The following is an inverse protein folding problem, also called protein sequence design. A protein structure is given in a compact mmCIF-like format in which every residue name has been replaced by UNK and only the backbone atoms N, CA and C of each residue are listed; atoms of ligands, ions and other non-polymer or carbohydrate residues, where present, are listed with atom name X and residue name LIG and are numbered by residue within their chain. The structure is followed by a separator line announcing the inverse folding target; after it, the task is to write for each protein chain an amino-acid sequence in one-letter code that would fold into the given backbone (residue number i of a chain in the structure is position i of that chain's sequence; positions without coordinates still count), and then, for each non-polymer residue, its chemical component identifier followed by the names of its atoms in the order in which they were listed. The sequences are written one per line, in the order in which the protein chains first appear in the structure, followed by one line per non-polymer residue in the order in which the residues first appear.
data_IF_905936206262
#
_entry.id   IF_905936206262
#
_cell.length_a   1.000
_cell.length_b   1.000
_cell.length_c   1.000
_cell.angle_alpha   90.00
_cell.angle_beta   90.00
_cell.angle_gamma   90.00
#
_symmetry.space_group_name_H-M   'P 1'
#
loop_
_entity.id
_entity.type
_entity.pdbx_description
1 polymer ?
#
# COMPACT_ATOMS: atom_id res chain seq x y z
N UNK A 1 21.13 -8.42 -31.43
CA UNK A 1 21.15 -9.10 -30.02
C UNK A 1 20.59 -8.12 -28.92
N UNK A 2 19.84 -7.85 -28.17
CA UNK A 2 19.09 -6.77 -27.82
C UNK A 2 19.44 -7.64 -25.91
N UNK A 3 20.42 -7.00 -24.96
CA UNK A 3 21.02 -7.38 -24.20
C UNK A 3 20.17 -8.75 -23.59
N UNK A 4 20.51 -10.06 -23.40
CA UNK A 4 20.28 -10.51 -22.57
C UNK A 4 19.79 -10.83 -21.00
N UNK A 5 20.91 -10.34 -20.66
CA UNK A 5 21.15 -9.57 -19.38
C UNK A 5 20.36 -9.17 -18.98
N UNK A 6 20.16 -7.65 -19.63
CA UNK A 6 19.18 -6.75 -19.62
C UNK A 6 17.50 -7.47 -19.43
N UNK A 7 16.98 -8.27 -20.16
CA UNK A 7 16.35 -8.64 -19.55
C UNK A 7 15.71 -9.65 -18.26
N UNK A 8 17.26 -10.06 -17.94
CA UNK A 8 17.14 -11.11 -16.80
C UNK A 8 16.93 -9.88 -15.45
N UNK A 9 17.77 -8.86 -15.37
CA UNK A 9 17.81 -8.10 -14.14
C UNK A 9 16.52 -7.81 -14.25
N UNK A 10 15.72 -7.40 -15.10
CA UNK A 10 14.62 -6.50 -14.93
C UNK A 10 13.46 -7.48 -14.65
N UNK A 11 13.17 -9.11 -15.29
CA UNK A 11 12.48 -9.58 -14.73
C UNK A 11 12.55 -10.22 -13.32
N UNK A 12 13.88 -10.72 -12.96
CA UNK A 12 14.48 -10.47 -11.16
C UNK A 12 13.63 -9.22 -10.26
N UNK A 13 14.33 -8.05 -10.84
CA UNK A 13 13.82 -6.41 -10.35
C UNK A 13 12.24 -6.96 -10.20
N UNK A 14 11.15 -7.40 -11.09
CA UNK A 14 9.67 -7.11 -10.91
C UNK A 14 9.44 -7.84 -10.43
N UNK A 15 9.94 -9.43 -10.31
CA UNK A 15 9.42 -10.59 -9.32
C UNK A 15 9.04 -10.09 -7.47
N UNK A 16 11.30 -9.40 -7.38
CA UNK A 16 11.44 -9.23 -6.34
C UNK A 16 10.00 -8.02 -5.56
N UNK A 17 10.02 -7.07 -6.67
CA UNK A 17 9.17 -5.92 -5.94
C UNK A 17 7.69 -6.45 -6.20
N UNK A 18 7.40 -7.25 -7.32
CA UNK A 18 5.82 -7.95 -6.71
C UNK A 18 5.58 -8.85 -5.54
N UNK A 19 6.81 -9.81 -5.11
CA UNK A 19 6.74 -10.13 -3.45
C UNK A 19 6.86 -9.49 -2.95
N UNK A 20 7.79 -8.46 -2.64
CA UNK A 20 8.01 -7.38 -1.89
C UNK A 20 6.68 -7.02 -0.97
N UNK A 21 6.03 -5.89 -2.08
CA UNK A 21 4.92 -5.43 -2.23
C UNK A 21 3.81 -6.39 -1.50
N UNK A 22 3.59 -7.64 -2.00
CA UNK A 22 2.67 -8.43 -1.69
C UNK A 22 3.06 -8.85 0.09
N UNK A 23 4.17 -9.10 0.54
CA UNK A 23 4.94 -9.42 1.63
C UNK A 23 4.37 -8.27 2.57
N UNK A 24 4.41 -7.06 2.05
CA UNK A 24 4.41 -5.73 2.95
C UNK A 24 2.67 -5.26 2.90
N UNK A 25 1.93 -5.66 2.22
CA UNK A 25 1.02 -5.54 2.04
C UNK A 25 -0.37 -6.55 3.02
N UNK A 26 0.54 -8.08 2.82
CA UNK A 26 0.08 -9.02 3.66
C UNK A 26 0.72 -8.72 5.69
N UNK A 27 1.76 -8.36 5.66
CA UNK A 27 2.09 -7.87 6.94
C UNK A 27 1.24 -6.86 7.30
N UNK A 28 1.39 -5.67 7.07
CA UNK A 28 0.21 -4.82 7.47
C UNK A 28 -1.04 -5.15 7.53
N UNK A 29 -1.39 -5.99 6.55
CA UNK A 29 -3.13 -5.86 6.69
C UNK A 29 -3.23 -6.84 7.48
N UNK A 30 -2.35 -8.04 7.45
CA UNK A 30 -2.84 -9.24 9.30
C UNK A 30 -2.81 -7.65 10.47
N UNK A 31 -1.80 -7.25 10.58
CA UNK A 31 -1.62 -5.93 11.94
C UNK A 31 -2.98 -5.71 12.39
N UNK A 32 -3.80 -5.00 10.55
CA UNK A 32 -4.93 -4.12 11.03
C UNK A 32 -5.63 -4.37 12.28
N UNK A 33 -5.68 -6.23 12.03
CA UNK A 33 -6.91 -6.89 13.12
C UNK A 33 -6.40 -6.53 14.59
N UNK A 34 -5.47 -5.83 15.09
CA UNK A 34 -5.08 -5.98 16.11
C UNK A 34 -5.23 -4.19 16.64
N UNK A 35 -6.08 -4.20 18.11
CA UNK A 35 -6.12 -2.93 18.65
C UNK A 35 -5.52 -1.79 19.18
N UNK A 36 -3.91 -2.08 18.82
CA UNK A 36 -2.95 -1.49 18.62
C UNK A 36 -2.99 -0.68 17.09
N UNK A 37 -2.82 -1.46 16.27
CA UNK A 37 -3.10 -0.73 15.20
C UNK A 37 -3.97 0.14 14.90
N UNK A 38 -5.37 -0.44 15.25
CA UNK A 38 -6.38 0.22 15.06
C UNK A 38 -6.86 1.54 15.73
N UNK A 39 -6.17 1.64 16.77
CA UNK A 39 -5.69 3.24 17.76
C UNK A 39 -4.39 4.01 16.64
N UNK A 40 -3.81 3.48 16.52
CA UNK A 40 -2.26 4.07 15.45
C UNK A 40 -3.26 4.61 14.48
N UNK A 41 -4.05 4.42 13.55
CA UNK A 41 -4.55 5.04 12.69
C UNK A 41 -5.44 5.91 12.48
N UNK A 42 -6.27 5.71 13.91
CA UNK A 42 -7.18 6.49 14.52
C UNK A 42 -7.07 7.93 13.97
N UNK A 43 -5.89 8.43 14.09
CA UNK A 43 -6.12 10.15 14.08
C UNK A 43 -5.74 10.41 12.39
N UNK A 44 -5.17 9.68 11.58
CA UNK A 44 -5.15 9.90 10.19
C UNK A 44 -6.13 9.35 9.34
N UNK A 45 -6.97 8.34 9.72
CA UNK A 45 -8.58 8.31 9.33
C UNK A 45 -9.29 9.57 9.51
N UNK A 46 -9.21 9.95 10.69
CA UNK A 46 -10.64 10.86 11.17
C UNK A 46 -10.32 12.20 10.95
N UNK A 47 -8.65 12.50 10.38
CA UNK A 47 -8.62 13.67 9.82
C UNK A 47 -8.70 13.44 7.90
N UNK A 48 -8.34 12.53 7.49
CA UNK A 48 -8.53 12.43 5.69
C UNK A 48 -10.07 12.60 5.61
N UNK A 49 -9.58 13.56 4.76
CA UNK A 49 -11.06 14.20 3.94
C UNK A 49 -11.87 13.12 2.55
N UNK A 50 -11.20 11.90 2.62
CA UNK A 50 -11.64 10.69 1.88
C UNK A 50 -12.32 9.46 3.04
N UNK A 51 -11.67 9.10 3.93
CA UNK A 51 -12.00 8.03 4.48
C UNK A 51 -12.99 8.56 6.19
N UNK A 52 -12.65 10.07 6.88
CA UNK A 52 -12.92 10.33 7.94
C UNK A 52 -14.82 9.99 7.99
N UNK A 53 -15.60 10.26 6.76
CA UNK A 53 -16.95 9.39 6.63
C UNK A 53 -17.16 7.71 7.51
N UNK A 54 -15.84 6.77 7.47
CA UNK A 54 -15.76 5.83 7.62
C UNK A 54 -16.54 5.80 9.31
N UNK A 55 -15.54 6.64 9.97
CA UNK A 55 -16.14 5.98 11.37
C UNK A 55 -17.27 6.86 11.68
N UNK A 56 -18.57 7.27 10.84
CA UNK A 56 -19.83 7.78 11.56
C UNK A 56 -20.78 5.71 11.06
N UNK A 57 -20.03 4.61 10.60
CA UNK A 57 -20.60 3.76 10.06
C UNK A 57 -20.06 2.49 10.90
N UNK A 58 -19.01 2.65 10.75
CA UNK A 58 -18.12 1.53 11.84
C UNK A 58 -17.30 2.07 12.89
N UNK A 59 -17.56 1.17 13.79
CA UNK A 59 -15.99 1.46 14.96
C UNK A 59 -14.62 1.50 14.47
N UNK A 60 -14.11 2.23 15.87
CA UNK A 60 -12.62 1.74 15.46
C UNK A 60 -12.22 0.53 14.90
N UNK A 61 -12.17 -0.11 15.38
CA UNK A 61 -11.81 -1.78 15.19
C UNK A 61 -12.27 -2.17 13.78
N UNK A 62 -13.50 -1.84 13.30
CA UNK A 62 -14.34 -2.07 11.91
C UNK A 62 -13.91 -0.93 10.83
N UNK A 63 -13.09 -0.14 11.22
CA UNK A 63 -12.20 0.53 9.83
C UNK A 63 -11.00 -0.19 9.96
N UNK A 64 -10.52 -0.45 10.86
CA UNK A 64 -8.71 -1.11 10.85
C UNK A 64 -8.86 -2.38 10.01
N UNK A 65 -10.15 -3.34 10.32
CA UNK A 65 -10.61 -4.53 9.78
C UNK A 65 -10.76 -4.21 8.07
N UNK A 66 -11.79 -3.47 7.81
CA UNK A 66 -12.09 -2.91 6.57
C UNK A 66 -10.17 -3.06 5.79
N UNK A 67 -9.62 -2.01 6.20
CA UNK A 67 -8.49 -1.54 5.67
C UNK A 67 -7.40 -2.75 5.57
N UNK A 68 -7.36 -3.59 6.69
CA UNK A 68 -6.92 -4.78 6.27
C UNK A 68 -7.34 -6.03 5.46
N UNK A 69 -8.24 -6.39 5.42
CA UNK A 69 -9.11 -6.69 4.30
C UNK A 69 -8.64 -6.58 2.85
N UNK A 70 -9.03 -5.09 3.19
CA UNK A 70 -8.34 -4.51 1.43
C UNK A 70 -7.01 -5.02 0.98
N UNK A 71 -5.88 -4.63 2.20
CA UNK A 71 -4.57 -5.03 2.08
C UNK A 71 -4.45 -6.59 1.46
N UNK A 72 -4.91 -7.46 2.33
CA UNK A 72 -4.74 -8.80 2.44
C UNK A 72 -5.23 -9.47 0.63
N UNK A 73 -6.60 -8.94 0.48
CA UNK A 73 -7.37 -8.96 -0.86
C UNK A 73 -5.86 -8.37 -2.12
N UNK A 74 -5.65 -7.32 -2.05
CA UNK A 74 -5.01 -6.71 -3.24
C UNK A 74 -3.39 -7.39 -3.50
N UNK A 75 -3.04 -8.03 -2.03
CA UNK A 75 -1.45 -8.58 -1.57
C UNK A 75 -1.97 -10.44 -2.56
N UNK A 76 -2.81 -10.70 -2.08
CA UNK A 76 -3.27 -11.93 -2.97
C UNK A 76 -3.92 -12.15 -3.95
N UNK A 77 -4.64 -10.79 -4.82
CA UNK A 77 -4.59 -10.95 -6.00
C UNK A 77 -3.44 -10.22 -6.96
N UNK A 78 -2.17 -9.71 -6.12
CA UNK A 78 -1.05 -9.62 -7.18
C UNK A 78 -0.16 -10.71 -6.96
N UNK A 79 -0.49 -11.72 -6.30
CA UNK A 79 0.13 -13.17 -6.12
C UNK A 79 -0.23 -14.00 -7.29
N UNK A 80 -2.09 -13.75 -7.38
CA UNK A 80 -2.83 -14.71 -8.57
C UNK A 80 -2.75 -14.10 -10.13
N UNK A 81 -2.56 -12.43 -9.70
CA UNK A 81 -1.93 -11.36 -11.10
C UNK A 81 -0.71 -12.30 -11.82
N UNK A 82 0.60 -13.34 -11.91
CA UNK A 82 1.04 -13.69 -12.36
C UNK A 82 0.66 -14.65 -13.19
N UNK A 83 -0.70 -15.08 -12.85
CA UNK A 83 -1.09 -16.09 -14.21
C UNK A 83 -2.38 -15.95 -14.70
N UNK A 84 -3.42 -14.52 -14.18
CA UNK A 84 -4.01 -14.09 -14.87
C UNK A 84 -4.15 -12.56 -15.27
N UNK A 85 -4.12 -12.07 -16.40
CA UNK A 85 -3.58 -10.50 -16.79
C UNK A 85 -4.56 -9.44 -16.42
N UNK A 86 -6.04 -10.41 -16.51
CA UNK A 86 -7.01 -9.68 -15.35
C UNK A 86 -6.90 -8.96 -13.92
N UNK A 87 -6.88 -9.88 -13.31
CA UNK A 87 -6.42 -10.05 -12.00
C UNK A 87 -5.32 -9.10 -11.74
N UNK A 88 -4.41 -8.97 -12.77
CA UNK A 88 -3.35 -8.49 -12.23
C UNK A 88 -3.22 -7.18 -12.46
N UNK A 89 -3.72 -6.71 -13.85
CA UNK A 89 -4.47 -5.30 -13.84
C UNK A 89 -5.31 -4.73 -12.34
N UNK A 90 -6.51 -5.33 -12.00
CA UNK A 90 -7.01 -4.94 -10.91
C UNK A 90 -6.12 -4.75 -9.79
N UNK A 91 -5.15 -5.90 -9.55
CA UNK A 91 -4.49 -5.87 -8.49
C UNK A 91 -3.89 -4.69 -8.79
N UNK A 92 -2.84 -4.27 -9.25
CA UNK A 92 -2.39 -3.47 -9.35
C UNK A 92 -2.53 -1.65 -9.87
N UNK A 93 -4.43 -1.82 -9.69
CA UNK A 93 -5.04 -0.74 -9.96
C UNK A 93 -5.60 -0.12 -8.30
N UNK A 94 -5.87 -1.52 -7.76
CA UNK A 94 -6.10 -1.34 -6.37
C UNK A 94 -5.14 -0.55 -5.30
N UNK A 95 -3.83 -1.38 -5.59
CA UNK A 95 -2.67 -1.27 -5.09
C UNK A 95 -2.06 0.13 -4.80
N UNK A 96 -2.66 0.83 -6.42
CA UNK A 96 -2.35 1.87 -6.84
C UNK A 96 -3.16 2.75 -5.54
N UNK A 97 -4.72 2.79 -6.06
CA UNK A 97 -5.62 3.24 -4.93
C UNK A 97 -4.91 3.65 -4.00
N UNK A 98 -4.99 2.17 -3.10
CA UNK A 98 -4.35 2.48 -1.69
C UNK A 98 -2.94 3.04 -1.16
N UNK A 99 -2.32 3.16 -2.25
CA UNK A 99 -1.07 3.83 -1.82
C UNK A 99 -1.05 5.06 -2.27
N UNK A 100 -2.10 5.71 -3.15
CA UNK A 100 -2.50 7.26 -3.18
C UNK A 100 -3.43 7.46 -1.76
N UNK A 101 -4.03 6.91 -1.22
CA UNK A 101 -4.85 7.20 -0.27
C UNK A 101 -3.52 7.27 1.06
N UNK A 102 -3.15 6.42 1.18
CA UNK A 102 -1.90 6.81 2.43
C UNK A 102 -0.80 7.90 2.22
N UNK A 103 -0.73 8.20 1.15
CA UNK A 103 0.02 9.11 0.54
C UNK A 103 -0.66 10.32 1.05
N UNK A 104 -1.87 10.03 0.92
CA UNK A 104 -3.04 11.09 1.12
C UNK A 104 -2.77 12.33 2.40
N UNK A 105 -2.71 11.06 3.52
CA UNK A 105 -2.45 11.25 4.77
C UNK A 105 -1.12 12.33 4.86
N UNK A 106 -0.27 12.01 4.44
CA UNK A 106 0.72 13.51 4.53
C UNK A 106 0.78 15.25 4.18
N UNK A 107 -0.64 14.82 3.34
CA UNK A 107 -0.81 16.83 3.33
C UNK A 107 -2.33 16.71 3.98
N UNK A 108 -2.76 15.39 4.24
CA UNK A 108 -4.28 15.67 5.10
C UNK A 108 -4.48 15.80 6.50
N UNK A 109 -2.95 14.98 7.03
CA UNK A 109 -3.44 14.48 8.85
C UNK A 109 -1.77 15.27 9.50
N UNK A 110 -2.67 16.34 10.17
CA UNK A 110 -2.19 17.27 11.11
C UNK A 110 -0.83 16.52 12.07
N UNK A 111 -0.90 15.45 12.25
CA UNK A 111 -0.03 14.31 13.44
C UNK A 111 1.17 13.80 12.68
N UNK A 112 1.04 14.04 11.07
CA UNK A 112 2.13 12.99 10.23
C UNK A 112 3.63 13.30 10.30
N UNK A 113 3.81 14.52 11.15
CA UNK A 113 5.27 14.91 11.25
C UNK A 113 5.42 15.29 12.84
N UNK A 114 6.80 14.73 13.02
CA UNK A 114 7.07 15.33 14.20
C UNK A 114 8.75 15.93 14.10
N UNK A 115 8.64 16.57 15.03
CA UNK A 115 10.38 17.49 14.63
C UNK A 115 11.51 16.86 15.42
N UNK A 116 12.74 16.05 14.90
CA UNK A 116 13.92 15.58 15.69
C UNK A 116 14.81 16.78 15.32
N UNK A 117 15.52 17.50 16.33
CA UNK A 117 16.67 18.90 15.84
C UNK A 117 16.44 18.94 15.10
N UNK A 118 15.24 19.63 14.39
CA UNK A 118 14.56 20.62 13.44
C UNK A 118 14.29 19.81 12.13
N UNK A 119 14.57 18.82 11.56
CA UNK A 119 14.42 17.82 10.95
C UNK A 119 12.83 17.29 11.39
N UNK A 120 12.13 17.48 9.99
CA UNK A 120 10.15 16.73 9.81
C UNK A 120 11.02 15.66 9.64
N UNK A 121 10.15 14.75 10.54
CA UNK A 121 10.26 12.78 10.35
C UNK A 121 8.64 12.46 10.23
N UNK A 122 8.46 11.77 10.01
CA UNK A 122 6.89 11.24 9.78
C UNK A 122 6.78 9.31 9.75
N UNK A 123 6.01 8.91 9.95
CA UNK A 123 6.13 7.43 9.86
C UNK A 123 6.49 6.93 8.38
N UNK A 124 7.53 6.27 8.88
CA UNK A 124 8.29 5.70 7.18
C UNK A 124 7.41 4.14 6.46
N UNK A 125 6.09 4.01 7.52
CA UNK A 125 4.62 3.64 7.32
C UNK A 125 3.99 3.98 6.02
N UNK A 126 4.12 5.51 5.91
CA UNK A 126 3.49 6.32 4.58
C UNK A 126 4.30 6.12 3.80
N UNK A 127 6.10 6.37 4.06
CA UNK A 127 6.68 6.76 2.75
C UNK A 127 6.98 5.87 2.03
N UNK A 128 6.78 4.35 2.43
CA UNK A 128 7.22 2.98 2.06
C UNK A 128 6.66 3.28 0.62
N UNK A 129 4.74 3.68 0.77
CA UNK A 129 4.54 3.47 -0.09
C UNK A 129 4.42 4.47 -1.53
N UNK A 130 5.61 5.28 -1.76
CA UNK A 130 6.47 5.51 -2.56
C UNK A 130 7.03 5.08 -3.97
N UNK A 131 8.06 4.19 -3.39
CA UNK A 131 8.41 3.53 -4.70
C UNK A 131 7.10 2.46 -5.17
N UNK A 132 6.33 1.62 -4.17
CA UNK A 132 5.23 0.63 -4.33
C UNK A 132 4.38 1.43 -5.07
N UNK A 133 3.31 3.19 -5.14
CA UNK A 133 3.15 3.66 -6.09
C UNK A 133 4.07 3.03 -7.61
N UNK A 134 4.87 3.38 -7.62
CA UNK A 134 5.76 4.12 -8.72
C UNK A 134 5.50 2.54 -9.62
N UNK A 135 6.33 1.31 -8.71
CA UNK A 135 5.90 -0.03 -8.86
C UNK A 135 4.12 -0.48 -9.08
N UNK A 136 3.37 0.11 -9.12
CA UNK A 136 1.73 -0.20 -9.42
C UNK A 136 1.60 0.31 -10.56
N UNK A 137 2.08 1.00 -11.04
CA UNK A 137 1.49 2.06 -12.03
C UNK A 137 2.94 1.38 -13.43
N UNK A 138 3.99 0.80 -13.43
CA UNK A 138 4.80 0.32 -14.40
C UNK A 138 4.31 -1.38 -14.69
N UNK A 139 3.27 -1.35 -13.46
CA UNK A 139 3.17 -3.24 -13.73
C UNK A 139 1.99 -3.77 -13.67
N UNK A 140 1.10 -2.69 -14.62
CA UNK A 140 -0.17 -2.83 -14.84
C UNK A 140 0.07 -4.26 -15.94
N UNK A 141 0.86 -3.99 -17.02
CA UNK A 141 1.04 -5.35 -18.07
C UNK A 141 2.50 -6.80 -17.82
N UNK A 142 2.65 -7.34 -17.66
CA UNK A 142 3.44 -8.18 -17.29
C UNK A 142 4.79 -7.73 -18.17
N UNK A 143 6.27 -7.75 -17.22
CA UNK A 143 7.57 -7.44 -18.52
C UNK A 143 7.08 -8.88 -19.78
N UNK A 144 7.56 -8.32 -20.43
CA UNK A 144 8.17 -8.68 -21.94
C UNK A 144 9.12 -9.51 -21.99
#
# INVERSE_FOLDING_TARGET
MKNSSISLCYKIGYYISLFGVATILLWIGAFKFTYAEAEGIKSLVEQSFLLSWLYKILSLQGVSNLIGVIEIAIAVALIIGIFSPIVRKLAFVGCTITFLITLSFLFTSAKTYYYIEGVPVTDFFILKDIPMLGFGMISMNKPK
#
